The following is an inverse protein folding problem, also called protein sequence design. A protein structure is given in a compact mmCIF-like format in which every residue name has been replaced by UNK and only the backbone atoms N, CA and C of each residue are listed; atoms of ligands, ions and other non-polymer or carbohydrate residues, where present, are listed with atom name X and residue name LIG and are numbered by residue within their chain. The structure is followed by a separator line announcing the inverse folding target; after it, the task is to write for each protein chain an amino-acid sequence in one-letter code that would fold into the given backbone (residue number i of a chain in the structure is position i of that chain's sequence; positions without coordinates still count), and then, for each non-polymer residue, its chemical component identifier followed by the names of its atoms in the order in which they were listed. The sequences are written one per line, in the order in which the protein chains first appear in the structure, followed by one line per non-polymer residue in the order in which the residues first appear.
data_IF_536308526179
#
_entry.id   IF_536308526179
#
_cell.length_a   1.000
_cell.length_b   1.000
_cell.length_c   1.000
_cell.angle_alpha   90.00
_cell.angle_beta   90.00
_cell.angle_gamma   90.00
#
_symmetry.space_group_name_H-M   'P 1'
#
loop_
_entity.id
_entity.type
_entity.pdbx_description
1 polymer ?
#
# COMPACT_ATOMS: atom_id res chain seq x y z
N UNK A 1 14.26 -27.38 -11.36
CA UNK A 1 13.60 -27.21 -9.92
C UNK A 1 13.14 -25.43 -10.09
N UNK A 2 12.36 -24.84 -9.85
CA UNK A 2 11.52 -23.62 -9.86
C UNK A 2 11.85 -22.89 -8.67
N UNK A 3 13.27 -21.82 -8.63
CA UNK A 3 13.55 -20.88 -7.87
C UNK A 3 12.24 -20.17 -6.92
N UNK A 4 12.23 -20.48 -5.77
CA UNK A 4 10.65 -20.78 -4.82
C UNK A 4 10.62 -18.89 -4.96
N UNK A 5 11.81 -17.97 -4.34
CA UNK A 5 12.18 -16.87 -4.95
C UNK A 5 11.60 -16.30 -5.90
N UNK A 6 12.19 -16.54 -7.22
CA UNK A 6 11.59 -16.31 -8.70
C UNK A 6 10.40 -16.33 -8.31
N UNK A 7 9.78 -17.38 -8.66
CA UNK A 7 8.06 -17.34 -8.23
C UNK A 7 6.94 -16.72 -7.75
N UNK A 8 7.67 -16.17 -6.30
CA UNK A 8 7.19 -15.89 -5.82
C UNK A 8 6.78 -14.12 -5.62
N UNK A 9 8.35 -13.69 -6.64
CA UNK A 9 8.67 -12.13 -6.48
C UNK A 9 8.20 -11.64 -8.57
N UNK A 10 8.38 -12.90 -9.34
CA UNK A 10 7.85 -12.91 -11.43
C UNK A 10 6.56 -12.97 -11.52
N UNK A 11 6.28 -14.29 -11.21
CA UNK A 11 4.91 -15.17 -11.06
C UNK A 11 4.86 -16.00 -10.24
N UNK A 12 3.53 -15.73 -9.63
CA UNK A 12 3.14 -16.59 -8.31
C UNK A 12 1.60 -17.03 -8.04
N UNK A 13 1.14 -17.39 -9.07
CA UNK A 13 -0.54 -18.18 -9.52
C UNK A 13 -0.99 -18.53 -7.80
N UNK A 14 -1.68 -18.64 -7.54
CA UNK A 14 -2.50 -19.00 -6.35
C UNK A 14 -3.67 -19.59 -7.17
N UNK A 15 -3.40 -21.22 -6.43
CA UNK A 15 -4.78 -21.91 -7.08
C UNK A 15 -6.13 -21.28 -6.31
N UNK A 16 -6.26 -21.10 -4.48
CA UNK A 16 -6.89 -20.47 -3.71
C UNK A 16 -7.66 -19.13 -4.19
N UNK A 17 -6.61 -18.48 -5.38
CA UNK A 17 -7.48 -17.19 -5.91
C UNK A 17 -7.79 -17.52 -7.68
N UNK A 18 -8.17 -18.44 -7.88
CA UNK A 18 -8.81 -19.00 -9.17
C UNK A 18 -7.42 -18.91 -10.34
N UNK A 19 -6.18 -18.81 -9.59
CA UNK A 19 -4.88 -18.75 -10.57
C UNK A 19 -4.43 -17.28 -10.78
N UNK A 20 -5.44 -16.50 -10.23
CA UNK A 20 -4.30 -15.05 -10.35
C UNK A 20 -2.90 -14.92 -9.48
N UNK A 21 -2.57 -14.00 -10.37
CA UNK A 21 -1.00 -13.72 -9.82
C UNK A 21 -1.19 -12.83 -8.52
N UNK A 22 -0.38 -13.55 -7.55
CA UNK A 22 -0.41 -12.51 -6.48
C UNK A 22 1.37 -12.32 -6.30
N UNK A 23 1.97 -12.09 -7.12
CA UNK A 23 3.67 -12.18 -7.13
C UNK A 23 3.73 -10.71 -7.34
N UNK A 24 5.06 -10.17 -6.19
CA UNK A 24 5.52 -9.09 -5.67
C UNK A 24 4.95 -8.08 -7.17
N UNK A 25 5.53 -8.52 -8.11
CA UNK A 25 5.86 -7.83 -9.32
C UNK A 25 4.61 -7.52 -10.18
N UNK A 26 3.25 -8.50 -9.84
CA UNK A 26 2.06 -8.09 -10.48
C UNK A 26 1.73 -7.06 -9.35
N UNK A 27 1.52 -7.27 -7.97
CA UNK A 27 0.94 -6.12 -6.95
C UNK A 27 1.68 -4.53 -7.51
N UNK A 28 3.02 -4.68 -7.70
CA UNK A 28 3.66 -3.61 -7.97
C UNK A 28 3.34 -2.45 -9.24
N UNK A 29 2.71 -3.33 -10.33
CA UNK A 29 2.32 -3.50 -11.37
C UNK A 29 1.08 -2.23 -11.43
N UNK A 30 0.00 -3.26 -10.76
CA UNK A 30 -1.51 -2.77 -10.16
C UNK A 30 -1.18 -1.29 -9.35
N UNK A 31 -0.57 -1.40 -8.34
CA UNK A 31 -0.54 -0.59 -6.98
C UNK A 31 -0.07 0.98 -7.80
N UNK A 32 1.32 0.64 -8.56
CA UNK A 32 1.63 2.24 -9.26
C UNK A 32 0.90 2.32 -10.55
N UNK A 33 -0.15 1.71 -11.17
CA UNK A 33 -0.80 1.91 -12.43
C UNK A 33 0.21 1.64 -13.69
N UNK A 34 1.55 0.68 -13.74
CA UNK A 34 2.49 0.31 -14.10
C UNK A 34 3.33 1.37 -14.55
N UNK A 35 3.98 2.37 -13.39
CA UNK A 35 4.55 3.01 -13.33
C UNK A 35 5.61 2.44 -12.66
N UNK A 36 5.63 1.36 -11.99
CA UNK A 36 7.02 0.67 -11.54
C UNK A 36 6.84 -0.83 -11.53
N UNK A 37 8.44 -1.07 -11.55
CA UNK A 37 8.18 -2.52 -12.25
C UNK A 37 9.43 -3.44 -11.47
N UNK A 38 8.98 -4.47 -11.06
CA UNK A 38 10.49 -5.34 -10.32
C UNK A 38 11.39 -6.08 -11.18
N UNK A 39 12.51 -5.94 -11.59
CA UNK A 39 13.51 -7.00 -12.30
C UNK A 39 14.30 -7.38 -11.08
N UNK A 40 13.77 -8.84 -10.36
CA UNK A 40 14.82 -9.58 -9.59
C UNK A 40 15.94 -10.20 -10.37
N UNK A 41 17.25 -10.51 -9.09
CA UNK A 41 18.04 -11.33 -9.74
C UNK A 41 18.36 -12.01 -8.43
N UNK A 42 18.79 -13.05 -8.43
CA UNK A 42 18.89 -14.40 -7.26
C UNK A 42 20.33 -14.50 -7.11
N UNK A 43 20.78 -14.39 -6.06
CA UNK A 43 22.33 -14.44 -5.68
C UNK A 43 22.11 -16.18 -4.82
N UNK A 44 23.57 -16.72 -5.31
CA UNK A 44 24.07 -17.93 -4.57
C UNK A 44 23.56 -17.60 -2.60
N UNK A 45 23.02 -18.70 -2.29
CA UNK A 45 22.91 -18.78 -1.30
C UNK A 45 23.60 -19.00 -0.27
N UNK A 46 24.18 -18.06 0.86
CA UNK A 46 24.75 -17.56 1.82
C UNK A 46 24.38 -18.58 3.26
N UNK A 47 25.34 -18.67 3.74
CA UNK A 47 25.30 -19.17 5.30
C UNK A 47 25.91 -18.56 5.85
N UNK A 48 24.94 -17.83 7.02
CA UNK A 48 25.19 -17.11 8.24
C UNK A 48 24.82 -17.95 9.25
N UNK A 49 26.30 -17.82 10.64
CA UNK A 49 26.00 -18.68 11.51
C UNK A 49 25.91 -17.84 12.85
N UNK A 50 24.70 -17.40 12.73
CA UNK A 50 24.11 -16.13 13.53
C UNK A 50 23.14 -16.53 14.48
N UNK A 51 22.88 -16.21 15.78
CA UNK A 51 21.30 -16.33 15.99
C UNK A 51 20.74 -15.34 15.93
N UNK A 52 21.12 -14.10 15.64
CA UNK A 52 20.05 -12.82 14.86
C UNK A 52 20.72 -12.50 13.80
N UNK A 53 19.86 -12.69 12.39
CA UNK A 53 20.49 -12.12 11.88
C UNK A 53 19.92 -10.97 11.18
N UNK A 54 20.87 -9.76 10.81
CA UNK A 54 20.04 -8.27 10.62
C UNK A 54 19.74 -8.15 9.05
N UNK A 55 19.03 -6.82 8.67
CA UNK A 55 18.96 -7.16 7.76
C UNK A 55 20.47 -6.54 6.61
N UNK A 56 20.97 -5.52 7.25
CA UNK A 56 22.19 -5.50 6.71
C UNK A 56 23.65 -6.25 6.58
N UNK A 57 23.32 -7.41 7.09
CA UNK A 57 24.23 -8.53 7.76
C UNK A 57 25.51 -8.70 6.54
N UNK A 58 25.44 -8.95 5.23
CA UNK A 58 25.92 -8.24 3.97
C UNK A 58 26.39 -7.29 3.40
N UNK A 59 26.07 -6.26 4.10
CA UNK A 59 26.29 -4.64 3.57
C UNK A 59 27.69 -4.65 3.29
N UNK A 60 29.06 -5.13 4.04
CA UNK A 60 30.51 -5.12 3.98
C UNK A 60 31.01 -5.65 2.67
N UNK A 61 30.30 -6.82 2.51
CA UNK A 61 30.45 -8.29 1.05
C UNK A 61 29.84 -7.86 0.09
N UNK A 62 28.47 -7.35 0.34
CA UNK A 62 28.01 -7.14 -1.43
C UNK A 62 27.45 -5.69 -1.36
N UNK A 63 27.27 -4.91 -0.57
CA UNK A 63 26.44 -3.59 -0.59
C UNK A 63 27.20 -2.89 -1.63
N UNK A 64 28.22 -2.44 -1.67
CA UNK A 64 28.99 -1.54 -2.85
C UNK A 64 28.55 -2.16 -4.31
N UNK A 65 29.37 -3.25 -4.54
CA UNK A 65 29.44 -4.34 -5.11
C UNK A 65 27.58 -4.35 -6.63
N UNK A 66 26.41 -4.36 -5.02
CA UNK A 66 25.13 -4.50 -5.96
C UNK A 66 24.56 -3.00 -6.55
N UNK A 67 25.20 -1.87 -5.51
CA UNK A 67 24.68 -0.68 -5.83
C UNK A 67 25.78 -0.37 -7.06
N UNK A 68 27.04 -0.78 -7.46
CA UNK A 68 27.96 -0.43 -8.56
C UNK A 68 27.22 -1.21 -10.04
N UNK A 69 26.26 -2.14 -9.56
CA UNK A 69 25.52 -2.69 -10.89
C UNK A 69 24.35 -2.30 -10.99
N UNK A 70 23.66 -0.99 -10.66
CA UNK A 70 22.60 -0.44 -10.33
C UNK A 70 21.65 -1.03 -9.75
N UNK A 71 21.79 -1.69 -8.61
CA UNK A 71 20.52 -2.83 -7.84
C UNK A 71 20.41 -1.42 -7.28
N UNK A 72 18.95 -1.47 -7.39
CA UNK A 72 17.97 -0.26 -6.14
C UNK A 72 17.74 -0.51 -4.82
N UNK A 73 17.93 -1.68 -4.76
CA UNK A 73 17.11 -2.50 -3.07
C UNK A 73 17.89 -4.13 -3.02
N UNK A 74 18.60 -4.50 -2.14
CA UNK A 74 18.38 -5.72 -1.56
C UNK A 74 18.24 -6.67 -0.63
N UNK A 75 17.42 -7.94 -0.69
CA UNK A 75 16.87 -8.12 0.71
C UNK A 75 17.46 -9.85 0.60
N UNK A 76 17.85 -9.77 2.01
CA UNK A 76 17.75 -10.98 2.58
C UNK A 76 16.30 -12.13 2.95
N UNK A 77 16.46 -13.21 2.26
CA UNK A 77 15.55 -14.29 2.12
C UNK A 77 16.12 -15.21 2.79
N UNK A 78 15.76 -15.73 4.58
CA UNK A 78 15.91 -16.95 5.13
C UNK A 78 14.67 -17.59 5.10
N UNK A 79 15.22 -18.73 5.41
CA UNK A 79 14.56 -20.10 5.61
C UNK A 79 13.23 -20.33 7.14
N UNK A 80 13.79 -19.38 7.67
CA UNK A 80 13.59 -19.63 9.59
C UNK A 80 11.84 -19.10 9.86
N UNK A 81 11.51 -19.14 10.84
CA UNK A 81 10.15 -19.29 11.24
C UNK A 81 10.10 -17.51 10.98
N UNK A 82 8.39 -16.96 10.92
CA UNK A 82 7.78 -16.02 11.19
C UNK A 82 8.25 -14.81 12.21
N UNK A 83 9.13 -14.00 12.09
CA UNK A 83 9.46 -12.85 12.93
C UNK A 83 9.62 -11.68 12.06
N UNK A 84 8.82 -10.84 12.18
CA UNK A 84 8.50 -9.51 11.35
C UNK A 84 9.45 -8.97 10.56
N UNK A 85 9.45 -8.67 9.32
CA UNK A 85 10.47 -8.20 8.60
C UNK A 85 11.45 -7.11 9.20
N UNK A 86 12.42 -6.82 8.59
CA UNK A 86 13.37 -5.65 9.44
C UNK A 86 13.95 -4.90 8.17
N UNK A 87 14.47 -3.44 7.96
CA UNK A 87 14.55 -2.73 6.98
C UNK A 87 15.86 -2.36 7.87
N UNK A 88 16.72 -1.81 7.28
CA UNK A 88 17.79 -1.13 7.07
C UNK A 88 18.76 -0.52 5.91
N UNK A 89 17.68 0.36 5.47
CA UNK A 89 17.52 1.13 4.08
C UNK A 89 17.74 0.54 2.84
N UNK A 90 19.07 0.26 2.51
CA UNK A 90 19.27 -0.55 0.96
C UNK A 90 18.79 -1.95 1.09
N UNK A 91 18.81 -2.92 2.69
CA UNK A 91 18.52 -4.07 2.44
C UNK A 91 17.34 -4.25 3.46
N UNK A 92 16.74 -5.32 2.95
CA UNK A 92 15.52 -5.31 3.97
C UNK A 92 16.03 -7.26 4.31
N UNK A 93 15.26 -7.83 5.20
CA UNK A 93 15.29 -9.21 5.73
C UNK A 93 13.62 -9.45 5.92
N UNK A 94 13.65 -10.74 5.50
CA UNK A 94 12.29 -11.25 5.15
C UNK A 94 12.59 -13.04 5.45
N UNK A 95 11.40 -13.49 5.48
CA UNK A 95 11.30 -15.09 5.89
C UNK A 95 10.41 -15.71 5.10
N UNK A 96 11.35 -16.77 4.71
CA UNK A 96 10.13 -17.46 3.28
C UNK A 96 8.67 -17.72 3.31
N UNK A 97 8.63 -18.24 5.01
CA UNK A 97 7.08 -18.34 5.65
C UNK A 97 6.04 -17.11 5.82
N UNK A 98 6.71 -16.09 5.37
CA UNK A 98 5.87 -14.47 5.54
C UNK A 98 4.97 -14.70 4.62
N UNK A 99 3.97 -13.42 4.20
CA UNK A 99 2.89 -13.06 3.21
C UNK A 99 4.00 -12.59 2.05
N UNK A 100 3.38 -12.49 0.89
CA UNK A 100 3.71 -11.29 -0.09
C UNK A 100 3.48 -9.82 0.28
N UNK A 101 2.92 -9.57 1.21
CA UNK A 101 2.29 -8.54 2.26
C UNK A 101 3.39 -7.89 2.94
N UNK A 102 4.11 -9.09 3.82
CA UNK A 102 4.83 -8.75 4.74
C UNK A 102 6.54 -8.30 3.83
N UNK A 103 6.79 -8.74 2.72
CA UNK A 103 7.89 -8.60 1.38
C UNK A 103 7.97 -7.15 1.26
N UNK A 104 6.41 -6.52 1.03
CA UNK A 104 6.23 -5.97 -0.35
C UNK A 104 6.53 -4.65 0.55
N UNK A 105 6.29 -4.44 2.61
CA UNK A 105 6.27 -3.49 3.30
C UNK A 105 7.34 -3.02 3.22
N UNK A 106 8.66 -4.33 3.42
CA UNK A 106 10.00 -4.38 3.87
C UNK A 106 11.03 -3.92 2.81
N UNK A 107 10.06 -4.21 1.60
CA UNK A 107 10.83 -3.78 0.11
C UNK A 107 10.74 -2.29 -0.22
N UNK A 108 9.44 -1.64 0.34
CA UNK A 108 8.62 -0.10 0.30
C UNK A 108 9.77 0.46 1.18
N UNK A 109 9.87 0.23 2.68
CA UNK A 109 10.85 0.84 3.57
C UNK A 109 12.35 0.87 2.75
N UNK A 110 12.60 0.13 2.17
CA UNK A 110 13.94 0.03 1.60
C UNK A 110 14.43 1.20 0.52
N UNK A 111 13.48 1.41 -0.51
CA UNK A 111 13.06 2.00 -1.49
C UNK A 111 13.06 3.37 -1.26
N UNK A 112 12.17 3.67 -0.28
CA UNK A 112 11.76 4.90 -0.19
C UNK A 112 11.82 5.38 1.30
N UNK A 113 12.24 4.91 2.33
CA UNK A 113 12.23 5.45 3.79
C UNK A 113 11.28 5.35 4.44
N UNK A 114 9.65 5.39 3.95
CA UNK A 114 8.73 5.45 4.36
C UNK A 114 8.48 4.18 5.50
N UNK A 115 7.63 4.62 6.33
CA UNK A 115 7.43 4.18 7.98
C UNK A 115 6.22 3.64 8.40
N UNK A 116 5.95 2.73 9.04
CA UNK A 116 5.25 2.13 9.32
C UNK A 116 3.93 2.67 9.79
N UNK A 117 2.48 2.70 9.37
CA UNK A 117 1.39 3.26 9.35
C UNK A 117 0.08 2.49 10.22
N UNK A 118 0.57 1.52 10.67
CA UNK A 118 -0.18 0.85 11.62
C UNK A 118 -0.06 0.89 13.37
N UNK A 119 -1.01 0.74 14.04
CA UNK A 119 -1.64 0.68 15.28
C UNK A 119 0.18 0.74 16.34
N UNK A 120 0.33 1.66 16.72
CA UNK A 120 1.22 1.03 17.93
C UNK A 120 0.44 1.25 19.72
N UNK A 121 1.21 0.21 20.56
CA UNK A 121 0.41 0.59 21.89
C UNK A 121 0.55 2.15 22.58
N UNK A 122 1.41 2.92 22.01
CA UNK A 122 1.95 4.03 22.92
C UNK A 122 1.07 5.08 21.71
N UNK A 123 0.28 4.70 20.63
CA UNK A 123 -0.39 5.91 20.23
C UNK A 123 -2.01 6.44 21.22
N UNK A 124 -1.94 7.53 21.06
CA UNK A 124 -2.74 8.20 21.83
C UNK A 124 -4.30 8.42 21.45
N UNK A 125 -4.25 8.04 19.55
CA UNK A 125 -5.48 7.65 18.69
C UNK A 125 -6.20 5.97 19.03
N UNK A 126 -7.31 6.10 18.84
CA UNK A 126 -7.40 4.37 19.89
C UNK A 126 -7.04 3.55 18.16
N UNK A 127 -7.00 2.07 18.64
CA UNK A 127 -6.38 1.40 17.66
C UNK A 127 -7.40 0.94 16.28
N UNK A 128 -8.86 0.91 16.51
CA UNK A 128 -9.66 0.87 15.83
C UNK A 128 -10.08 2.14 14.63
N UNK A 129 -9.23 3.06 14.70
CA UNK A 129 -9.04 3.99 14.01
C UNK A 129 -8.06 3.36 13.07
N UNK A 130 -7.10 2.76 12.89
CA UNK A 130 -6.69 2.59 11.83
C UNK A 130 -6.78 2.24 10.56
N UNK A 131 -5.50 2.63 9.72
CA UNK A 131 -6.10 2.79 7.97
C UNK A 131 -6.16 1.38 8.21
N UNK A 132 -5.24 0.08 8.49
CA UNK A 132 -5.41 -1.10 8.42
C UNK A 132 -5.55 -1.28 7.05
N UNK A 133 -6.31 -2.56 6.26
CA UNK A 133 -5.97 -3.31 5.14
C UNK A 133 -6.27 -2.06 3.88
N UNK A 134 -6.97 -0.91 3.89
CA UNK A 134 -6.52 0.06 3.11
C UNK A 134 -5.55 0.53 2.87
N UNK A 135 -4.10 0.40 3.36
CA UNK A 135 -2.67 0.50 2.87
C UNK A 135 -2.33 -0.70 3.14
N UNK A 136 -1.27 -0.73 2.50
CA UNK A 136 0.34 -1.77 2.78
C UNK A 136 1.36 -1.48 3.78
N UNK A 137 1.47 -0.35 3.63
CA UNK A 137 2.12 -0.06 5.04
C UNK A 137 1.46 0.05 6.33
N UNK A 138 0.54 -0.31 6.71
CA UNK A 138 -0.43 -0.06 7.61
C UNK A 138 -0.97 -1.87 8.09
N UNK A 139 -1.36 -2.37 7.43
CA UNK A 139 -1.45 -4.39 7.51
C UNK A 139 -0.37 -5.31 7.04
N UNK A 140 0.45 -5.06 6.06
CA UNK A 140 0.67 -5.95 5.31
C UNK A 140 0.53 -6.94 4.44
N UNK A 141 -0.89 -6.23 3.71
CA UNK A 141 -2.11 -7.42 3.65
C UNK A 141 -1.51 -7.53 2.36
N UNK A 142 -0.84 -7.01 1.45
CA UNK A 142 -0.72 -6.99 0.24
C UNK A 142 -2.07 -6.54 -0.85
N UNK A 143 -2.97 -5.16 -0.32
CA UNK A 143 -3.84 -4.09 -0.63
C UNK A 143 -3.24 -2.95 -1.27
N UNK A 144 -3.71 -2.43 -2.19
CA UNK A 144 -3.38 -1.55 -2.79
C UNK A 144 -3.20 -0.01 -1.67
N UNK A 145 -1.73 0.56 -2.02
CA UNK A 145 -1.67 1.52 -0.63
C UNK A 145 -2.39 2.53 -0.47
N UNK A 146 -3.43 3.65 -0.18
CA UNK A 146 -3.72 4.65 -0.03
C UNK A 146 -3.26 5.93 -0.88
N UNK A 147 -3.82 6.74 -1.31
CA UNK A 147 -3.49 8.15 -2.31
C UNK A 147 -2.42 8.77 -1.98
N UNK A 148 -2.58 8.70 -0.37
CA UNK A 148 -1.63 9.46 1.01
C UNK A 148 0.13 8.91 -0.20
N UNK A 149 -0.04 7.45 0.44
CA UNK A 149 1.15 6.72 0.17
C UNK A 149 1.61 6.43 -1.22
N UNK A 150 0.49 6.45 -1.84
CA UNK A 150 0.77 6.22 -3.69
C UNK A 150 1.72 7.72 -3.99
N UNK A 151 0.88 8.64 -3.26
CA UNK A 151 1.68 9.96 -3.95
C UNK A 151 2.94 10.94 -3.22
N UNK A 152 2.79 9.87 -2.02
CA UNK A 152 4.22 10.24 -1.38
C UNK A 152 5.58 8.88 -2.28
N UNK A 153 5.50 8.10 -2.52
CA UNK A 153 6.37 7.10 -3.44
C UNK A 153 6.36 7.32 -4.92
N UNK A 154 5.84 8.23 -5.38
CA UNK A 154 5.88 8.63 -6.73
C UNK A 154 4.41 7.81 -7.75
N UNK A 155 4.02 7.22 -7.35
CA UNK A 155 2.90 6.10 -8.03
C UNK A 155 1.78 6.76 -8.07
N UNK A 156 1.48 7.78 -7.64
CA UNK A 156 0.33 8.41 -7.99
C UNK A 156 0.49 10.19 -8.29
N UNK A 157 0.61 10.82 -9.36
CA UNK A 157 0.57 12.48 -9.57
C UNK A 157 0.40 13.17 -8.78
N UNK A 158 0.52 14.00 -8.33
CA UNK A 158 0.31 15.45 -7.22
C UNK A 158 -1.24 15.59 -7.72
N UNK A 159 -1.52 15.96 -8.99
CA UNK A 159 -2.77 16.41 -9.66
C UNK A 159 -3.41 15.87 -9.94
N UNK A 160 -3.48 14.51 -9.68
CA UNK A 160 -4.69 13.46 -9.79
C UNK A 160 -5.18 13.66 -8.51
N UNK A 161 -4.76 14.69 -7.16
CA UNK A 161 -5.19 14.63 -5.99
C UNK A 161 -6.23 15.80 -6.37
N UNK A 162 -7.08 16.19 -5.69
CA UNK A 162 -8.20 17.28 -6.00
C UNK A 162 -7.90 18.42 -4.52
N UNK A 163 -7.62 19.86 -4.28
CA UNK A 163 -7.94 20.17 -3.48
C UNK A 163 -8.97 20.94 -3.37
N UNK A 164 -9.69 20.15 -2.17
CA UNK A 164 -11.37 21.05 -2.26
C UNK A 164 -11.09 22.27 -1.72
N UNK A 165 -11.55 23.67 -2.62
CA UNK A 165 -11.82 24.74 -2.72
C UNK A 165 -13.20 25.32 -2.44
N UNK A 166 -13.53 26.21 -1.61
CA UNK A 166 -15.29 26.88 -2.08
C UNK A 166 -15.98 26.16 -0.70
N UNK A 167 -17.23 26.17 -1.15
CA UNK A 167 -18.18 26.26 0.23
C UNK A 167 -19.11 24.54 -0.21
N UNK A 168 -18.67 24.21 -1.63
CA UNK A 168 -19.71 22.96 -2.01
C UNK A 168 -18.89 22.88 -3.11
N UNK A 169 -19.05 21.69 -3.66
CA UNK A 169 -18.19 21.02 -5.00
C UNK A 169 -18.44 19.74 -5.14
N UNK A 170 -18.74 19.31 -6.58
CA UNK A 170 -18.58 18.13 -6.57
C UNK A 170 -17.70 17.19 -7.41
N UNK A 171 -17.13 15.99 -7.08
CA UNK A 171 -15.83 15.25 -7.40
C UNK A 171 -16.32 14.17 -7.70
N UNK A 172 -16.07 13.62 -9.48
CA UNK A 172 -16.17 12.64 -9.82
C UNK A 172 -14.87 11.76 -9.24
N UNK A 173 -14.83 10.79 -8.36
CA UNK A 173 -13.63 9.10 -8.17
C UNK A 173 -13.67 8.68 -9.09
N UNK A 174 -12.13 8.08 -9.32
CA UNK A 174 -11.73 7.00 -9.26
C UNK A 174 -11.48 5.83 -8.65
N UNK A 175 -11.90 4.63 -9.14
CA UNK A 175 -11.13 4.15 -7.61
C UNK A 175 -9.76 3.94 -7.88
N UNK A 176 -9.50 3.85 -6.45
CA UNK A 176 -7.32 3.80 -6.67
C UNK A 176 -7.25 2.47 -6.69
N UNK A 177 -7.91 1.62 -6.53
CA UNK A 177 -7.62 -0.11 -7.15
C UNK A 177 -7.52 -0.27 -8.77
N UNK A 178 -7.83 0.44 -9.60
CA UNK A 178 -7.64 0.22 -11.21
C UNK A 178 -6.17 0.83 -11.31
N UNK A 179 -5.61 -0.41 -12.18
CA UNK A 179 -4.10 -0.49 -12.61
C UNK A 179 -3.65 0.88 -13.61
N UNK A 180 -4.53 1.79 -13.84
CA UNK A 180 -4.42 2.62 -14.97
C UNK A 180 -4.78 3.49 -13.89
N UNK A 181 -3.87 5.07 -14.10
CA UNK A 181 -4.17 6.64 -14.25
C UNK A 181 -5.50 6.90 -13.92
N UNK A 182 -6.27 8.31 -13.44
CA UNK A 182 -7.36 8.92 -13.62
C UNK A 182 -7.65 9.33 -15.00
N UNK A 183 -8.85 8.53 -15.38
CA UNK A 183 -9.12 9.36 -16.87
C UNK A 183 -9.33 10.67 -16.52
N UNK A 184 -9.27 11.37 -17.86
CA UNK A 184 -9.63 12.95 -17.73
C UNK A 184 -11.02 13.13 -17.32
N UNK A 185 -11.08 14.12 -16.56
CA UNK A 185 -12.20 14.75 -15.98
C UNK A 185 -12.71 13.80 -13.87
N UNK A 186 -12.05 12.75 -14.12
CA UNK A 186 -12.25 12.50 -12.97
C UNK A 186 -10.72 12.54 -11.91
N UNK A 187 -10.83 12.19 -10.67
CA UNK A 187 -9.50 12.41 -9.90
C UNK A 187 -9.71 11.18 -9.08
N UNK A 188 -8.35 10.68 -8.40
CA UNK A 188 -7.92 9.43 -7.35
C UNK A 188 -8.73 9.89 -6.27
N UNK A 189 -8.31 10.78 -5.65
CA UNK A 189 -9.34 11.42 -4.26
C UNK A 189 -9.12 13.11 -4.13
N UNK A 190 -9.72 13.43 -2.89
CA UNK A 190 -9.45 14.61 -2.47
C UNK A 190 -9.13 15.30 -1.56
N UNK A 191 -8.63 16.13 -1.00
CA UNK A 191 -7.71 16.49 0.01
C UNK A 191 -8.73 17.73 0.58
N UNK A 192 -8.94 17.68 1.37
CA UNK A 192 -9.80 18.87 2.21
C UNK A 192 -8.40 19.22 3.00
N UNK A 193 -8.31 20.58 3.47
CA UNK A 193 -7.26 21.34 4.18
C UNK A 193 -6.12 21.56 3.47
N UNK A 194 -5.07 22.33 3.55
CA UNK A 194 -3.56 22.55 2.94
C UNK A 194 -2.85 22.27 4.24
N UNK A 195 -2.71 22.20 5.45
CA UNK A 195 -1.90 21.77 6.39
C UNK A 195 -1.97 21.01 7.40
N UNK A 196 -1.08 19.93 7.84
CA UNK A 196 -1.25 18.52 8.62
C UNK A 196 -1.93 19.66 9.84
N UNK A 197 -3.04 18.50 10.61
CA UNK A 197 -3.80 17.48 9.86
C UNK A 197 -4.57 18.20 8.28
N UNK A 198 -4.86 17.24 7.69
CA UNK A 198 -5.34 17.05 6.34
C UNK A 198 -6.64 16.51 6.29
N UNK A 199 -7.25 15.97 5.67
CA UNK A 199 -8.30 15.26 5.25
C UNK A 199 -8.31 14.64 3.46
N UNK A 200 -8.30 13.23 3.55
CA UNK A 200 -7.72 12.72 2.34
C UNK A 200 -9.13 11.72 1.83
N UNK A 201 -10.06 11.82 0.64
CA UNK A 201 -11.31 11.19 0.22
C UNK A 201 -10.78 10.71 -0.76
N UNK A 202 -10.83 9.22 -0.59
CA UNK A 202 -10.85 8.46 -2.07
C UNK A 202 -12.00 6.83 -2.27
N UNK A 203 -11.73 6.30 -3.34
CA UNK A 203 -12.72 5.68 -3.41
C UNK A 203 -12.57 4.16 -3.51
N UNK A 204 -12.51 3.24 -3.17
CA UNK A 204 -12.39 1.94 -3.07
C UNK A 204 -13.21 0.68 -3.46
N UNK A 205 -12.56 -0.21 -4.48
CA UNK A 205 -13.34 -1.13 -4.78
C UNK A 205 -12.85 -2.73 -5.22
N UNK A 206 -13.01 -3.71 -4.45
CA UNK A 206 -12.29 -4.87 -5.01
C UNK A 206 -12.34 -5.41 -6.29
N UNK A 207 -11.45 -4.41 -7.26
CA UNK A 207 -11.40 -4.93 -8.70
C UNK A 207 -10.35 -5.78 -8.83
N UNK A 208 -9.27 -6.48 -8.26
CA UNK A 208 -8.77 -6.91 -8.62
C UNK A 208 -8.56 -8.57 -7.26
N UNK A 209 -7.80 -8.98 -7.36
CA UNK A 209 -7.31 -10.18 -6.14
C UNK A 209 -6.31 -9.54 -5.05
N UNK A 210 -6.04 -8.28 -5.40
CA UNK A 210 -5.20 -7.89 -4.16
C UNK A 210 -6.44 -7.42 -3.08
N UNK A 211 -7.25 -6.15 -3.87
CA UNK A 211 -8.23 -5.68 -2.93
C UNK A 211 -9.54 -6.88 -2.06
N UNK A 212 -9.07 -7.42 -3.49
CA UNK A 212 -10.47 -8.54 -3.05
C UNK A 212 -10.03 -9.71 -2.13
N UNK A 213 -8.54 -9.55 -1.95
CA UNK A 213 -8.21 -10.42 -0.72
C UNK A 213 -8.60 -12.25 -1.12
N UNK A 214 -7.54 -13.40 -0.25
CA UNK A 214 -7.83 -14.98 -0.29
C UNK A 214 -8.12 -15.28 1.10
N UNK A 215 -10.09 -15.60 0.43
CA UNK A 215 -10.71 -16.15 1.41
C UNK A 215 -9.86 -18.16 2.26
N UNK A 216 -8.90 -18.36 1.45
CA UNK A 216 -8.41 -19.63 1.58
C UNK A 216 -7.42 -20.17 2.45
N UNK A 217 -6.58 -18.45 2.93
CA UNK A 217 -5.50 -18.91 3.59
C UNK A 217 -6.09 -18.93 5.00
N UNK A 218 -5.35 -19.43 6.01
CA UNK A 218 -5.15 -19.19 7.35
C UNK A 218 -4.03 -18.10 7.75
N UNK A 219 -3.82 -17.61 6.92
CA UNK A 219 -3.10 -16.36 6.93
C UNK A 219 -3.67 -15.06 7.03
N UNK A 220 -4.35 -14.54 8.13
CA UNK A 220 -4.83 -13.35 7.94
C UNK A 220 -4.14 -12.26 8.09
N UNK A 221 -2.96 -11.93 7.68
CA UNK A 221 -3.03 -10.95 6.87
C UNK A 221 -3.22 -10.75 5.34
N UNK A 222 -3.38 -11.49 4.19
CA UNK A 222 -3.92 -11.58 3.05
C UNK A 222 -5.33 -11.59 2.68
N UNK A 223 -6.16 -10.68 3.34
CA UNK A 223 -7.50 -10.60 3.82
C UNK A 223 -8.25 -9.62 2.86
N UNK A 224 -7.97 -8.68 1.82
CA UNK A 224 -8.05 -7.63 1.50
C UNK A 224 -8.51 -6.62 1.89
N UNK A 225 -9.83 -5.61 1.54
CA UNK A 225 -9.90 -4.11 1.94
C UNK A 225 -10.82 -4.33 2.67
N UNK A 226 -11.05 -4.17 4.07
CA UNK A 226 -12.17 -3.98 5.34
C UNK A 226 -13.48 -3.71 4.67
N UNK A 227 -13.84 -2.80 3.47
CA UNK A 227 -14.92 -2.47 2.33
C UNK A 227 -14.58 -1.90 0.93
N UNK A 228 -15.77 -2.07 0.12
CA UNK A 228 -15.78 -1.02 -0.35
C UNK A 228 -16.81 0.43 -0.96
N UNK A 229 -16.59 1.58 -0.94
CA UNK A 229 -17.23 2.41 -1.48
C UNK A 229 -16.18 3.59 -1.08
N UNK A 230 -16.52 5.33 -0.92
CA UNK A 230 -15.58 5.55 -0.31
C UNK A 230 -14.97 5.74 0.78
N UNK A 231 -14.04 5.99 1.62
CA UNK A 231 -13.55 6.42 3.03
C UNK A 231 -12.72 7.30 2.63
N UNK A 232 -12.85 8.26 4.27
CA UNK A 232 -12.36 9.03 5.04
C UNK A 232 -11.13 9.28 5.55
N UNK A 233 -9.97 9.59 5.61
CA UNK A 233 -9.16 9.47 6.43
C UNK A 233 -8.29 10.78 6.83
N UNK A 234 -7.55 10.90 7.77
CA UNK A 234 -6.89 12.38 8.07
C UNK A 234 -5.19 11.83 7.97
N UNK A 235 -4.82 12.66 7.44
CA UNK A 235 -3.00 12.38 7.45
C UNK A 235 -2.91 13.18 8.32
N UNK A 236 -2.02 12.77 9.52
CA UNK A 236 -1.77 13.65 10.65
C UNK A 236 0.31 13.82 10.44
N UNK A 237 0.63 12.89 9.91
CA UNK A 237 2.43 13.11 9.47
C UNK A 237 2.79 14.32 8.69
N UNK A 238 3.58 14.81 8.85
CA UNK A 238 4.20 16.06 7.57
C UNK A 238 5.29 15.12 7.34
N UNK A 239 5.73 14.01 7.29
CA UNK A 239 6.97 13.33 6.75
C UNK A 239 6.82 11.81 7.23
N UNK A 240 6.61 10.98 6.03
CA UNK A 240 6.01 9.95 6.47
C UNK A 240 7.61 8.57 6.39
N UNK A 241 8.94 9.65 5.99
CA UNK A 241 10.17 8.64 6.10
C UNK A 241 10.75 9.09 7.98
N UNK A 242 10.11 9.87 8.62
CA UNK A 242 10.20 9.65 9.84
C UNK A 242 9.64 8.93 11.20
N UNK A 243 10.20 8.35 11.90
CA UNK A 243 9.43 7.17 12.77
C UNK A 243 8.79 7.58 13.74
N UNK A 244 9.27 9.13 14.30
CA UNK A 244 8.87 9.79 15.30
C UNK A 244 7.36 10.15 14.90
N UNK A 245 6.49 9.68 15.97
CA UNK A 245 4.97 10.26 15.21
C UNK A 245 5.02 11.66 16.23
N UNK A 246 3.71 12.87 15.35
CA UNK A 246 3.34 13.89 15.97
C UNK A 246 2.45 13.57 17.06
N UNK A 247 2.61 14.01 18.43
CA UNK A 247 1.60 13.79 19.51
C UNK A 247 1.63 12.23 19.77
N UNK A 248 1.96 11.17 19.22
CA UNK A 248 2.32 10.06 19.23
C UNK A 248 0.80 9.43 18.90
N UNK A 249 0.67 10.40 17.61
CA UNK A 249 -0.93 10.16 17.02
C UNK A 249 -0.32 9.13 15.79
N UNK A 250 -1.14 8.12 15.29
CA UNK A 250 -1.00 7.50 13.97
C UNK A 250 -0.65 8.21 12.71
N UNK A 251 -0.15 8.05 11.77
CA UNK A 251 0.23 8.96 10.60
C UNK A 251 -1.26 9.42 9.75
N UNK A 252 -1.51 7.79 9.70
CA UNK A 252 -3.45 7.85 8.97
C UNK A 252 -4.22 7.82 9.71
N UNK A 253 -5.42 8.20 10.25
CA UNK A 253 -6.32 8.04 11.10
C UNK A 253 -7.69 7.50 10.38
N UNK A 254 -8.54 6.48 10.56
CA UNK A 254 -9.44 6.25 9.30
C UNK A 254 -10.68 7.35 10.15
N UNK A 255 -11.35 7.72 9.60
CA UNK A 255 -12.89 8.23 9.80
C UNK A 255 -13.90 7.86 9.68
N UNK A 256 -13.89 6.96 8.73
CA UNK A 256 -15.09 6.12 7.70
C UNK A 256 -14.65 4.83 8.05
N UNK A 257 -15.23 3.98 9.32
CA UNK A 257 -14.83 2.70 9.81
C UNK A 257 -15.43 1.63 9.03
N UNK A 258 -16.70 1.85 8.14
CA UNK A 258 -16.76 1.53 6.70
C UNK A 258 -17.00 2.74 5.92
N UNK A 259 -16.71 1.88 4.91
CA UNK A 259 -16.66 2.68 3.42
C UNK A 259 -18.43 3.57 2.65
N UNK A 260 -18.06 4.30 2.99
CA UNK A 260 -19.67 5.43 2.64
C UNK A 260 -19.94 4.96 1.31
N UNK A 261 -21.28 4.50 1.27
CA UNK A 261 -22.25 4.50 -0.51
C UNK A 261 -22.82 5.39 -0.65
N UNK A 262 -23.33 5.35 -2.30
CA UNK A 262 -24.43 6.32 -2.34
C UNK A 262 -25.37 6.44 -1.79
N UNK A 263 -25.77 7.56 -1.50
CA UNK A 263 -26.29 8.54 -0.53
C UNK A 263 -26.34 8.14 0.75
N UNK A 264 -25.13 8.27 1.06
CA UNK A 264 -24.39 8.21 2.37
C UNK A 264 -23.92 9.68 2.71
N UNK A 265 -24.53 10.26 4.05
CA UNK A 265 -23.11 11.45 4.43
C UNK A 265 -22.24 11.26 5.56
N UNK A 266 -21.26 11.47 5.60
CA UNK A 266 -21.03 12.00 6.95
C UNK A 266 -20.10 13.41 7.47
N UNK A 267 -20.46 14.15 8.90
CA UNK A 267 -19.32 15.30 8.87
C UNK A 267 -18.35 15.14 9.49
N UNK A 268 -17.36 15.26 8.48
CA UNK A 268 -16.27 15.37 9.38
C UNK A 268 -15.76 16.71 10.06
N UNK A 269 -14.50 16.27 10.96
CA UNK A 269 -13.97 17.00 12.21
C UNK A 269 -13.79 18.32 11.87
N UNK A 270 -13.26 18.58 10.54
CA UNK A 270 -13.21 20.07 10.07
C UNK A 270 -14.53 20.90 9.57
N UNK A 271 -16.24 20.22 10.08
CA UNK A 271 -17.20 20.93 9.76
C UNK A 271 -17.72 21.07 8.26
N UNK A 272 -16.79 20.05 7.26
CA UNK A 272 -17.25 19.59 6.14
C UNK A 272 -18.21 18.42 5.81
N UNK A 273 -19.18 18.74 5.38
CA UNK A 273 -20.42 17.57 4.79
C UNK A 273 -19.58 16.85 3.56
N UNK A 274 -19.01 15.89 3.80
CA UNK A 274 -18.89 14.82 2.46
C UNK A 274 -20.32 13.93 2.57
N UNK A 275 -20.59 14.20 1.29
CA UNK A 275 -22.28 13.38 0.28
C UNK A 275 -21.78 12.44 -0.57
N UNK A 276 -21.70 11.15 -0.46
CA UNK A 276 -22.10 10.41 -1.57
C UNK A 276 -23.11 10.59 -2.65
N UNK A 277 -22.78 11.21 -3.98
CA UNK A 277 -24.72 10.99 -4.53
C UNK A 277 -24.37 10.20 -5.42
N UNK A 278 -23.92 9.22 -5.82
CA UNK A 278 -24.25 8.48 -6.63
C UNK A 278 -22.63 7.11 -7.31
N UNK A 279 -22.93 6.26 -8.01
CA UNK A 279 -21.74 5.69 -8.97
C UNK A 279 -22.16 6.03 -10.29
N UNK A 280 -20.51 6.50 -10.46
CA UNK A 280 -20.50 6.81 -12.25
C UNK A 280 -20.58 5.16 -13.26
N UNK A 281 -21.75 5.57 -13.90
CA UNK A 281 -21.22 4.04 -15.11
C UNK A 281 -20.31 4.97 -15.98
N UNK A 282 -19.50 3.66 -15.93
CA UNK A 282 -18.73 3.59 -16.97
C UNK A 282 -19.08 3.51 -18.22
N UNK A 283 -19.06 5.00 -19.08
CA UNK A 283 -19.63 4.57 -20.86
C UNK A 283 -18.85 3.59 -21.32
N UNK A 284 -20.19 2.79 -21.65
CA UNK A 284 -19.53 1.34 -22.39
C UNK A 284 -18.69 2.15 -23.90
N UNK A 285 -17.35 1.69 -23.74
CA UNK A 285 -17.20 1.86 -25.28
C UNK A 285 -17.50 1.19 -26.77
N UNK A 286 -18.91 0.57 -26.39
CA UNK A 286 -19.35 0.11 -27.74
C UNK A 286 -20.75 0.35 -27.65
N UNK A 287 -21.13 1.38 -28.41
CA UNK A 287 -22.34 1.93 -29.12
C UNK A 287 -21.69 2.23 -31.01
N UNK A 288 -21.26 1.13 -31.24
CA UNK A 288 -21.51 0.91 -32.66
C UNK A 288 -22.59 -0.06 -33.47
N UNK A 289 -23.59 0.69 -33.53
CA UNK A 289 -24.65 -0.20 -34.66
C UNK A 289 -25.92 0.91 -34.31
#
# INVERSE_FOLDING_TARGET
MENAILRRVIYGPRREANGADRSLRAWVRAASSGRADIDPMVLPMQTIDKQVVEANELEEQLGGSLRNQGIDAAMLVMLGGRGAGTNAGFWSRVVMAESNGVWLMELIHGLTGFKDLYHFNNDADPAERSIDTFDQMAASSQTHPTAFTKNEVGWLDAEAIRLHAGSSVDYDLQHLSLAHPPVAGRTAAVRIGNDVPYMMVEARKMTDQFEAGMPSLNDGQERGIASEGVIVYRVQTRNPTIQAREGNKKPLYLMTLSALQPGQSAMLDNGVTLSITGALRTASPYRQR
#
